data_IF_387625065115
#
_entry.id   IF_387625065115
#
_cell.length_a   1.000
_cell.length_b   1.000
_cell.length_c   1.000
_cell.angle_alpha   90.00
_cell.angle_beta   90.00
_cell.angle_gamma   90.00
#
_symmetry.space_group_name_H-M   'P 1'
#
loop_
_entity.id
_entity.type
_entity.pdbx_description
1 polymer ?
2 non-polymer ?
3 non-polymer ?
4 non-polymer ?
5 water ?
#
# COMPACT_ATOMS: atom_id res chain seq x y z
N UNK A 14 -26.79 0.82 10.49
CA UNK A 14 -26.45 2.13 11.04
C UNK A 14 -27.46 2.49 12.13
N UNK A 15 -26.95 3.00 13.25
CA UNK A 15 -27.78 3.34 14.39
C UNK A 15 -27.74 2.31 15.50
N UNK A 16 -27.30 1.09 15.20
CA UNK A 16 -27.00 0.13 16.25
C UNK A 16 -25.76 0.59 17.03
N UNK A 17 -25.43 -0.16 18.07
CA UNK A 17 -24.24 0.10 18.85
C UNK A 17 -23.32 -1.10 18.82
N UNK A 18 -22.05 -0.85 19.03
CA UNK A 18 -21.05 -1.90 19.12
C UNK A 18 -20.45 -1.88 20.51
N UNK A 19 -20.14 -3.06 21.02
CA UNK A 19 -19.41 -3.19 22.26
C UNK A 19 -20.25 -2.80 23.46
N UNK A 20 -21.30 -3.59 23.72
CA UNK A 20 -22.20 -3.30 24.85
C UNK A 20 -21.42 -3.18 26.16
N UNK A 21 -21.91 -2.34 27.06
CA UNK A 21 -21.22 -2.14 28.33
C UNK A 21 -22.25 -2.02 29.42
N UNK A 22 -21.76 -1.97 30.67
CA UNK A 22 -22.68 -1.79 31.79
C UNK A 22 -23.53 -0.53 31.63
N UNK A 23 -22.87 0.61 31.37
CA UNK A 23 -23.61 1.86 31.22
C UNK A 23 -24.41 1.90 29.92
N UNK A 24 -23.90 1.27 28.87
CA UNK A 24 -24.46 1.36 27.52
C UNK A 24 -24.66 -0.06 27.01
N UNK A 25 -25.76 -0.70 27.42
CA UNK A 25 -26.02 -2.09 27.02
C UNK A 25 -26.34 -2.26 25.54
N UNK A 26 -26.83 -1.23 24.87
CA UNK A 26 -27.00 -1.26 23.43
C UNK A 26 -25.72 -0.94 22.67
N UNK A 27 -24.58 -0.89 23.36
CA UNK A 27 -23.30 -0.65 22.70
C UNK A 27 -22.67 0.68 23.07
N UNK A 28 -21.39 0.63 23.44
CA UNK A 28 -20.65 1.85 23.75
C UNK A 28 -20.48 2.74 22.53
N UNK A 29 -20.24 2.13 21.39
CA UNK A 29 -19.95 2.84 20.16
C UNK A 29 -21.22 2.82 19.32
N UNK A 30 -21.80 3.99 19.14
CA UNK A 30 -23.04 4.11 18.37
C UNK A 30 -22.66 4.35 16.91
N UNK A 31 -23.09 3.43 16.05
CA UNK A 31 -22.75 3.52 14.64
C UNK A 31 -23.44 4.71 14.01
N UNK A 32 -22.67 5.56 13.35
CA UNK A 32 -23.23 6.74 12.72
C UNK A 32 -23.29 6.65 11.21
N UNK A 33 -22.19 6.31 10.56
CA UNK A 33 -22.13 6.38 9.11
C UNK A 33 -21.09 5.39 8.60
N UNK A 34 -21.22 4.95 7.35
CA UNK A 34 -20.15 4.16 6.75
C UNK A 34 -18.89 4.97 6.50
N UNK A 35 -17.76 4.31 6.59
CA UNK A 35 -16.50 4.92 6.17
C UNK A 35 -15.84 4.19 5.03
N UNK A 36 -15.85 2.87 5.04
CA UNK A 36 -15.18 2.11 4.00
C UNK A 36 -15.44 0.64 4.23
N UNK A 37 -15.06 -0.16 3.24
CA UNK A 37 -15.32 -1.58 3.27
C UNK A 37 -14.28 -2.31 2.42
N UNK A 38 -14.20 -3.61 2.63
CA UNK A 38 -13.27 -4.41 1.87
C UNK A 38 -13.40 -5.84 2.34
N UNK A 39 -12.57 -6.69 1.73
CA UNK A 39 -12.62 -8.09 2.11
C UNK A 39 -12.41 -8.29 3.60
N UNK A 40 -11.78 -7.33 4.28
CA UNK A 40 -11.61 -7.42 5.72
C UNK A 40 -12.92 -7.23 6.47
N UNK A 41 -13.79 -6.39 5.98
CA UNK A 41 -14.98 -6.03 6.72
C UNK A 41 -15.37 -4.59 6.44
N UNK A 42 -15.79 -3.90 7.49
CA UNK A 42 -16.37 -2.58 7.34
C UNK A 42 -15.75 -1.66 8.38
N UNK A 43 -15.63 -0.39 8.02
CA UNK A 43 -15.27 0.67 8.94
C UNK A 43 -16.46 1.59 9.03
N UNK A 44 -16.81 1.96 10.26
CA UNK A 44 -17.96 2.82 10.52
C UNK A 44 -17.49 3.98 11.37
N UNK A 45 -18.04 5.15 11.08
CA UNK A 45 -17.92 6.28 11.97
C UNK A 45 -18.85 6.04 13.15
N UNK A 46 -18.36 6.30 14.35
CA UNK A 46 -19.11 5.98 15.55
C UNK A 46 -18.99 7.11 16.55
N UNK A 47 -20.00 7.23 17.40
CA UNK A 47 -19.96 8.11 18.58
C UNK A 47 -19.62 7.26 19.79
N UNK A 48 -18.51 7.58 20.45
CA UNK A 48 -18.11 6.89 21.66
C UNK A 48 -18.96 7.49 22.78
N UNK A 49 -19.90 6.71 23.30
CA UNK A 49 -20.81 7.27 24.29
C UNK A 49 -20.13 7.53 25.61
N UNK A 50 -18.95 6.95 25.84
CA UNK A 50 -18.22 7.19 27.09
C UNK A 50 -17.49 8.52 27.05
N UNK A 51 -16.62 8.71 26.06
CA UNK A 51 -15.82 9.91 25.98
C UNK A 51 -16.51 11.02 25.20
N UNK A 52 -17.60 10.69 24.50
CA UNK A 52 -18.39 11.61 23.67
C UNK A 52 -17.48 12.28 22.66
N UNK A 53 -16.90 11.44 21.80
CA UNK A 53 -16.14 11.93 20.67
C UNK A 53 -16.32 10.94 19.53
N UNK A 54 -16.22 11.46 18.30
CA UNK A 54 -16.26 10.62 17.11
C UNK A 54 -15.04 9.72 17.04
N UNK A 55 -15.25 8.45 16.67
CA UNK A 55 -14.18 7.51 16.47
C UNK A 55 -14.50 6.77 15.19
N UNK A 56 -13.55 5.98 14.74
CA UNK A 56 -13.82 5.05 13.65
C UNK A 56 -13.63 3.65 14.18
N UNK A 57 -14.53 2.74 13.85
CA UNK A 57 -14.42 1.36 14.33
C UNK A 57 -14.34 0.44 13.12
N UNK A 58 -13.29 -0.36 13.07
CA UNK A 58 -13.11 -1.36 12.03
C UNK A 58 -13.59 -2.69 12.61
N UNK A 59 -14.66 -3.25 12.01
CA UNK A 59 -15.23 -4.52 12.43
C UNK A 59 -14.92 -5.55 11.35
N UNK A 60 -14.13 -6.53 11.73
CA UNK A 60 -13.68 -7.55 10.81
C UNK A 60 -14.75 -8.61 10.69
N UNK A 61 -15.12 -8.97 9.46
CA UNK A 61 -16.00 -10.11 9.24
C UNK A 61 -15.51 -11.30 10.05
N UNK A 62 -16.45 -12.02 10.66
CA UNK A 62 -16.13 -13.14 11.53
C UNK A 62 -15.45 -14.29 10.78
N UNK A 63 -15.27 -14.12 9.47
CA UNK A 63 -14.39 -14.98 8.69
C UNK A 63 -13.02 -15.03 9.36
N UNK A 64 -12.45 -16.24 9.51
CA UNK A 64 -11.23 -16.41 10.28
C UNK A 64 -10.03 -15.73 9.62
N UNK A 65 -9.89 -15.89 8.30
CA UNK A 65 -8.72 -15.36 7.59
C UNK A 65 -8.52 -13.88 7.90
N UNK A 66 -9.56 -13.08 7.72
CA UNK A 66 -9.44 -11.66 8.03
C UNK A 66 -9.42 -11.39 9.53
N UNK A 67 -9.92 -12.33 10.35
CA UNK A 67 -9.96 -12.08 11.79
C UNK A 67 -8.62 -12.32 12.45
N UNK A 68 -7.87 -13.33 12.01
CA UNK A 68 -6.53 -13.51 12.56
C UNK A 68 -5.59 -12.40 12.11
N UNK A 69 -5.84 -11.82 10.94
CA UNK A 69 -5.08 -10.65 10.50
C UNK A 69 -5.39 -9.45 11.38
N UNK A 70 -6.65 -9.34 11.80
CA UNK A 70 -7.03 -8.23 12.68
C UNK A 70 -6.30 -8.29 14.01
N UNK A 71 -6.02 -9.50 14.49
CA UNK A 71 -5.35 -9.65 15.78
C UNK A 71 -3.87 -9.30 15.73
N UNK A 72 -3.19 -9.60 14.61
CA UNK A 72 -1.82 -9.13 14.51
C UNK A 72 -1.78 -7.61 14.35
N UNK A 73 -2.79 -7.05 13.69
CA UNK A 73 -2.89 -5.60 13.55
C UNK A 73 -2.97 -4.93 14.92
N UNK A 74 -3.82 -5.46 15.80
CA UNK A 74 -3.90 -4.93 17.16
C UNK A 74 -2.53 -4.94 17.81
N UNK A 75 -1.79 -6.04 17.66
CA UNK A 75 -0.50 -6.17 18.33
C UNK A 75 0.49 -5.12 17.83
N UNK A 76 0.56 -4.93 16.51
CA UNK A 76 1.47 -3.92 15.99
C UNK A 76 1.03 -2.53 16.44
N UNK A 77 -0.28 -2.23 16.33
CA UNK A 77 -0.72 -0.89 16.68
C UNK A 77 -0.50 -0.59 18.15
N UNK A 78 -0.49 -1.59 19.02
CA UNK A 78 -0.17 -1.30 20.41
C UNK A 78 1.27 -0.81 20.53
N UNK A 79 2.20 -1.45 19.83
CA UNK A 79 3.60 -1.05 19.89
C UNK A 79 3.82 0.32 19.23
N UNK A 80 3.21 0.55 18.06
CA UNK A 80 3.35 1.87 17.44
C UNK A 80 2.79 2.97 18.33
N UNK A 81 1.66 2.71 18.98
CA UNK A 81 1.05 3.74 19.80
C UNK A 81 1.84 4.00 21.08
N UNK A 82 2.52 2.98 21.60
CA UNK A 82 3.40 3.17 22.75
C UNK A 82 4.56 4.09 22.41
N UNK A 83 5.21 3.84 21.26
CA UNK A 83 6.34 4.65 20.84
C UNK A 83 5.93 6.00 20.32
N UNK A 84 4.68 6.19 19.88
CA UNK A 84 4.27 7.45 19.24
C UNK A 84 2.82 7.77 19.54
N UNK A 85 2.52 8.20 20.78
CA UNK A 85 1.11 8.40 21.17
C UNK A 85 0.34 9.41 20.35
N UNK A 86 1.01 10.49 19.90
CA UNK A 86 0.35 11.57 19.18
C UNK A 86 0.44 11.39 17.66
N UNK A 87 0.98 10.28 17.18
CA UNK A 87 1.11 10.04 15.74
C UNK A 87 1.91 11.15 15.06
N UNK A 88 2.96 11.64 15.74
CA UNK A 88 3.86 12.56 15.07
C UNK A 88 4.50 11.90 13.85
N UNK A 89 4.58 10.58 13.83
CA UNK A 89 5.08 9.88 12.66
C UNK A 89 3.99 9.34 11.74
N UNK A 90 2.73 9.79 11.91
CA UNK A 90 1.65 9.67 10.92
C UNK A 90 1.15 8.24 10.69
N UNK A 91 1.34 7.33 11.65
CA UNK A 91 0.64 6.07 11.61
C UNK A 91 -0.67 6.25 12.37
N UNK A 92 -1.74 5.62 11.87
CA UNK A 92 -3.06 5.73 12.52
C UNK A 92 -2.95 5.31 13.98
N UNK A 93 -3.67 6.02 14.83
CA UNK A 93 -3.71 5.73 16.26
C UNK A 93 -4.89 4.82 16.59
N UNK A 94 -4.61 3.65 17.13
CA UNK A 94 -5.64 2.78 17.67
C UNK A 94 -5.95 3.22 19.09
N UNK A 95 -7.20 3.62 19.35
CA UNK A 95 -7.58 4.02 20.71
C UNK A 95 -7.96 2.85 21.57
N UNK A 96 -8.58 1.83 21.00
CA UNK A 96 -9.09 0.76 21.82
C UNK A 96 -9.33 -0.43 20.91
N UNK A 97 -9.69 -1.55 21.51
CA UNK A 97 -10.12 -2.70 20.73
C UNK A 97 -10.98 -3.56 21.63
N UNK A 98 -11.87 -4.30 21.01
CA UNK A 98 -12.79 -5.14 21.77
C UNK A 98 -13.32 -6.20 20.82
N UNK A 99 -13.96 -7.19 21.40
CA UNK A 99 -14.67 -8.20 20.63
C UNK A 99 -16.15 -7.93 20.77
N UNK A 100 -16.82 -7.78 19.64
CA UNK A 100 -18.25 -7.59 19.62
C UNK A 100 -18.87 -8.95 19.35
N UNK A 101 -19.41 -9.56 20.39
CA UNK A 101 -20.13 -10.82 20.23
C UNK A 101 -21.53 -10.48 19.74
N UNK A 102 -21.78 -10.71 18.45
CA UNK A 102 -23.06 -10.40 17.84
C UNK A 102 -24.18 -11.21 18.51
N UNK A 103 -25.42 -10.69 18.40
CA UNK A 103 -26.56 -11.38 18.98
C UNK A 103 -26.75 -12.77 18.39
N UNK A 104 -26.32 -12.97 17.14
CA UNK A 104 -26.34 -14.30 16.55
C UNK A 104 -25.36 -15.22 17.26
N UNK A 105 -24.14 -14.74 17.49
CA UNK A 105 -23.10 -15.52 18.11
C UNK A 105 -21.76 -15.23 17.47
N UNK A 106 -21.80 -14.54 16.33
CA UNK A 106 -20.58 -14.17 15.62
C UNK A 106 -19.79 -13.17 16.44
N UNK A 107 -18.54 -13.49 16.74
CA UNK A 107 -17.62 -12.57 17.39
C UNK A 107 -16.79 -11.87 16.32
N UNK A 108 -16.94 -10.56 16.24
CA UNK A 108 -16.17 -9.74 15.32
C UNK A 108 -15.07 -9.02 16.09
N UNK A 109 -13.85 -9.10 15.57
CA UNK A 109 -12.76 -8.31 16.11
C UNK A 109 -12.95 -6.86 15.69
N UNK A 110 -12.99 -5.95 16.65
CA UNK A 110 -13.24 -4.54 16.37
C UNK A 110 -12.06 -3.72 16.83
N UNK A 111 -11.60 -2.82 15.97
CA UNK A 111 -10.52 -1.91 16.32
C UNK A 111 -11.09 -0.50 16.32
N UNK A 112 -10.75 0.26 17.35
CA UNK A 112 -11.26 1.61 17.50
C UNK A 112 -10.12 2.56 17.22
N UNK A 113 -10.33 3.46 16.27
CA UNK A 113 -9.33 4.39 15.79
C UNK A 113 -9.77 5.81 16.04
N UNK A 114 -8.78 6.69 16.11
CA UNK A 114 -9.03 8.12 16.03
C UNK A 114 -9.94 8.39 14.81
N UNK A 115 -10.66 9.51 14.84
CA UNK A 115 -11.47 9.93 13.72
C UNK A 115 -10.62 9.95 12.46
N UNK A 116 -11.16 9.41 11.39
CA UNK A 116 -10.37 9.23 10.19
C UNK A 116 -10.71 10.34 9.20
N UNK A 117 -10.64 10.03 7.92
CA UNK A 117 -10.73 11.05 6.92
C UNK A 117 -10.65 10.37 5.58
N UNK A 118 -10.79 11.14 4.51
CA UNK A 118 -10.80 10.52 3.18
C UNK A 118 -9.44 9.95 2.84
N UNK A 119 -9.46 8.85 2.06
CA UNK A 119 -8.18 8.30 1.61
C UNK A 119 -7.65 9.10 0.42
N UNK A 120 -6.38 8.87 0.09
CA UNK A 120 -5.85 9.40 -1.16
C UNK A 120 -6.66 8.91 -2.35
N UNK A 121 -7.17 7.67 -2.29
CA UNK A 121 -8.04 7.20 -3.35
C UNK A 121 -9.28 8.06 -3.44
N UNK A 122 -9.93 8.32 -2.30
CA UNK A 122 -11.14 9.16 -2.32
C UNK A 122 -10.83 10.53 -2.91
N UNK A 123 -9.65 11.07 -2.58
CA UNK A 123 -9.24 12.38 -3.09
C UNK A 123 -9.09 12.35 -4.61
N UNK A 124 -8.34 11.37 -5.12
CA UNK A 124 -8.18 11.20 -6.56
C UNK A 124 -9.52 11.02 -7.22
N UNK A 125 -10.40 10.22 -6.62
CA UNK A 125 -11.69 9.97 -7.25
C UNK A 125 -12.54 11.22 -7.24
N UNK A 126 -12.54 11.96 -6.13
CA UNK A 126 -13.33 13.18 -6.05
C UNK A 126 -12.89 14.17 -7.11
N UNK A 127 -11.62 14.19 -7.42
CA UNK A 127 -11.08 15.04 -8.47
C UNK A 127 -11.09 14.38 -9.84
N UNK A 128 -11.96 13.36 -10.03
CA UNK A 128 -12.13 12.70 -11.32
C UNK A 128 -10.82 12.09 -11.87
N UNK A 129 -9.97 11.61 -10.96
CA UNK A 129 -8.66 10.98 -11.26
C UNK A 129 -7.77 11.92 -12.07
N UNK A 130 -7.91 13.22 -11.84
CA UNK A 130 -6.99 14.26 -12.26
C UNK A 130 -5.71 14.24 -11.42
N UNK A 131 -4.61 14.79 -11.93
CA UNK A 131 -3.39 14.92 -11.11
C UNK A 131 -3.61 15.70 -9.82
N UNK A 132 -3.03 15.20 -8.74
CA UNK A 132 -2.86 15.97 -7.49
C UNK A 132 -1.81 17.08 -7.68
N UNK A 133 -2.09 18.31 -7.26
CA UNK A 133 -1.08 19.38 -7.39
C UNK A 133 0.19 19.02 -6.64
N UNK A 134 1.34 19.43 -7.19
CA UNK A 134 2.63 19.01 -6.60
C UNK A 134 2.82 19.47 -5.17
N UNK A 135 2.43 20.69 -4.76
CA UNK A 135 2.67 21.07 -3.36
C UNK A 135 1.96 20.15 -2.36
N UNK A 136 0.79 19.62 -2.72
CA UNK A 136 0.09 18.67 -1.87
C UNK A 136 0.75 17.29 -1.94
N UNK A 137 1.02 16.84 -3.17
CA UNK A 137 1.85 15.66 -3.36
C UNK A 137 3.08 15.70 -2.46
N UNK A 138 3.80 16.84 -2.44
CA UNK A 138 5.02 16.90 -1.64
C UNK A 138 4.72 16.69 -0.15
N UNK A 139 3.65 17.33 0.33
CA UNK A 139 3.33 17.27 1.76
C UNK A 139 2.89 15.87 2.15
N UNK A 140 2.08 15.23 1.32
CA UNK A 140 1.65 13.85 1.57
C UNK A 140 2.85 12.91 1.54
N UNK A 141 3.67 13.05 0.49
CA UNK A 141 4.82 12.18 0.33
C UNK A 141 5.73 12.26 1.55
N UNK A 142 5.95 13.49 2.05
CA UNK A 142 6.84 13.67 3.19
C UNK A 142 6.30 12.96 4.42
N UNK A 143 5.01 13.16 4.73
CA UNK A 143 4.41 12.54 5.90
C UNK A 143 4.37 11.03 5.76
N UNK A 144 4.09 10.53 4.55
CA UNK A 144 4.07 9.09 4.39
C UNK A 144 5.47 8.49 4.55
N UNK A 145 6.51 9.18 4.06
CA UNK A 145 7.88 8.72 4.28
C UNK A 145 8.22 8.74 5.77
N UNK A 146 7.72 9.74 6.50
CA UNK A 146 7.96 9.74 7.95
C UNK A 146 7.33 8.52 8.59
N UNK A 147 6.13 8.14 8.12
CA UNK A 147 5.48 6.93 8.63
C UNK A 147 6.28 5.68 8.26
N UNK A 148 6.72 5.59 7.01
CA UNK A 148 7.52 4.44 6.59
C UNK A 148 8.86 4.40 7.31
N UNK A 149 9.49 5.54 7.60
CA UNK A 149 10.74 5.54 8.35
C UNK A 149 10.51 4.98 9.75
N UNK A 150 9.44 5.47 10.38
CA UNK A 150 9.07 4.97 11.71
C UNK A 150 8.87 3.46 11.70
N UNK A 151 8.15 2.94 10.70
CA UNK A 151 7.93 1.50 10.63
C UNK A 151 9.23 0.75 10.38
N UNK A 152 9.92 1.07 9.29
CA UNK A 152 11.11 0.30 8.94
C UNK A 152 12.23 0.48 9.97
N UNK A 153 12.55 1.72 10.30
CA UNK A 153 13.77 1.99 11.03
C UNK A 153 13.56 2.08 12.53
N UNK A 154 12.40 2.55 12.99
CA UNK A 154 12.17 2.54 14.43
C UNK A 154 11.56 1.25 14.93
N UNK A 155 10.86 0.50 14.08
CA UNK A 155 10.13 -0.71 14.50
C UNK A 155 10.50 -1.97 13.73
N UNK A 156 11.35 -1.88 12.71
CA UNK A 156 11.64 -3.01 11.83
C UNK A 156 10.38 -3.77 11.41
N UNK A 157 9.40 -3.01 10.95
CA UNK A 157 8.15 -3.52 10.40
C UNK A 157 8.03 -3.13 8.93
N UNK A 158 7.62 -4.08 8.12
CA UNK A 158 7.27 -3.79 6.72
C UNK A 158 5.75 -3.76 6.58
N UNK A 159 5.22 -2.76 5.86
CA UNK A 159 3.77 -2.61 5.81
C UNK A 159 3.13 -3.57 4.81
N UNK A 160 3.76 -3.69 3.64
CA UNK A 160 3.46 -4.50 2.47
C UNK A 160 2.22 -4.06 1.71
N UNK A 161 1.42 -3.10 2.20
CA UNK A 161 0.18 -2.77 1.51
C UNK A 161 0.02 -1.26 1.35
N UNK A 162 1.11 -0.61 1.01
CA UNK A 162 1.08 0.82 0.73
C UNK A 162 0.36 1.03 -0.60
N UNK A 163 -0.70 1.83 -0.59
CA UNK A 163 -1.53 2.12 -1.75
C UNK A 163 -2.41 3.31 -1.41
N UNK A 164 -2.98 3.99 -2.41
CA UNK A 164 -3.85 5.13 -2.10
C UNK A 164 -4.96 4.86 -1.08
N UNK A 165 -5.60 3.69 -1.07
CA UNK A 165 -6.68 3.46 -0.13
C UNK A 165 -6.20 3.49 1.31
N UNK A 166 -4.92 3.23 1.54
CA UNK A 166 -4.36 3.13 2.89
C UNK A 166 -3.61 4.38 3.34
N UNK A 167 -3.75 5.49 2.63
CA UNK A 167 -3.16 6.75 3.04
C UNK A 167 -4.32 7.72 3.26
N UNK A 168 -4.58 8.08 4.54
CA UNK A 168 -5.74 8.92 4.82
C UNK A 168 -5.29 10.34 5.11
N UNK A 169 -6.14 11.28 4.73
CA UNK A 169 -6.08 12.66 5.19
C UNK A 169 -7.13 12.79 6.28
N UNK A 170 -6.71 12.68 7.54
CA UNK A 170 -7.68 12.71 8.63
C UNK A 170 -8.00 14.14 9.07
N UNK A 171 -7.09 15.08 8.87
CA UNK A 171 -7.39 16.48 9.08
C UNK A 171 -6.91 17.26 7.87
N UNK A 172 -7.57 18.36 7.58
CA UNK A 172 -7.25 19.05 6.35
C UNK A 172 -7.96 20.39 6.29
N UNK A 173 -7.22 21.44 6.03
CA UNK A 173 -7.84 22.68 5.61
C UNK A 173 -8.30 22.55 4.16
N UNK A 174 -9.24 23.40 3.77
CA UNK A 174 -9.85 23.29 2.45
C UNK A 174 -9.97 24.68 1.83
N UNK A 175 -9.62 24.76 0.54
CA UNK A 175 -9.78 25.96 -0.27
C UNK A 175 -10.84 25.67 -1.33
N UNK A 176 -11.77 26.59 -1.53
CA UNK A 176 -12.84 26.32 -2.51
C UNK A 176 -12.46 26.80 -3.91
N UNK A 186 -15.54 23.96 -6.18
CA UNK A 186 -15.35 22.68 -5.50
C UNK A 186 -14.30 22.81 -4.39
N UNK A 187 -14.15 21.76 -3.59
CA UNK A 187 -13.24 21.77 -2.44
C UNK A 187 -11.84 21.35 -2.87
N UNK A 188 -10.84 22.16 -2.51
CA UNK A 188 -9.43 21.78 -2.63
C UNK A 188 -8.91 21.34 -1.27
N UNK A 189 -7.77 20.66 -1.29
CA UNK A 189 -7.10 20.21 -0.07
C UNK A 189 -5.85 21.07 0.17
N UNK A 190 -5.74 21.63 1.37
CA UNK A 190 -4.54 22.34 1.81
C UNK A 190 -4.12 21.79 3.17
N UNK A 191 -2.81 21.70 3.40
CA UNK A 191 -2.24 21.24 4.66
C UNK A 191 -2.80 19.90 5.15
N UNK A 192 -2.70 18.85 4.36
CA UNK A 192 -3.16 17.54 4.82
C UNK A 192 -2.35 17.04 6.01
N UNK A 193 -3.02 16.29 6.87
CA UNK A 193 -2.42 15.61 8.01
C UNK A 193 -2.67 14.12 7.76
N UNK A 194 -1.62 13.39 7.38
CA UNK A 194 -1.70 12.03 6.84
C UNK A 194 -1.72 11.02 7.96
N UNK A 195 -2.49 9.95 7.79
CA UNK A 195 -2.31 8.72 8.55
C UNK A 195 -2.18 7.55 7.59
N UNK A 196 -1.13 6.77 7.79
CA UNK A 196 -1.01 5.48 7.16
C UNK A 196 -1.84 4.48 7.94
N UNK A 197 -2.69 3.72 7.24
CA UNK A 197 -3.58 2.77 7.92
C UNK A 197 -3.32 1.34 7.43
N UNK A 198 -4.09 0.41 7.99
CA UNK A 198 -4.17 -0.98 7.57
C UNK A 198 -2.89 -1.75 7.85
N UNK A 199 -2.71 -2.12 9.10
CA UNK A 199 -1.54 -2.88 9.49
C UNK A 199 -1.82 -4.38 9.57
N UNK A 200 -2.92 -4.82 8.97
CA UNK A 200 -3.32 -6.22 9.01
C UNK A 200 -2.45 -7.13 8.17
N UNK A 201 -1.62 -6.58 7.29
CA UNK A 201 -0.64 -7.38 6.55
C UNK A 201 0.80 -7.04 6.91
N UNK A 202 1.03 -6.29 7.95
CA UNK A 202 2.39 -5.85 8.25
C UNK A 202 3.16 -7.01 8.88
N UNK A 203 4.46 -7.00 8.67
CA UNK A 203 5.31 -8.08 9.18
C UNK A 203 6.48 -7.50 9.94
N UNK A 204 6.81 -8.11 11.08
CA UNK A 204 8.05 -7.74 11.77
C UNK A 204 9.23 -8.42 11.12
N UNK A 205 10.24 -7.64 10.75
CA UNK A 205 11.41 -8.23 10.11
C UNK A 205 12.69 -8.01 10.92
N UNK A 206 12.58 -7.87 12.25
CA UNK A 206 13.80 -7.65 13.03
C UNK A 206 14.64 -8.91 13.15
N UNK A 207 14.04 -10.08 12.95
CA UNK A 207 14.77 -11.33 13.05
C UNK A 207 14.84 -12.05 11.71
N UNK A 208 13.72 -12.19 11.04
CA UNK A 208 13.66 -12.85 9.75
C UNK A 208 13.79 -11.75 8.72
N UNK A 209 14.85 -11.79 7.93
CA UNK A 209 15.17 -10.68 7.04
C UNK A 209 14.35 -10.70 5.75
N UNK A 210 14.07 -11.88 5.20
CA UNK A 210 13.48 -11.97 3.87
C UNK A 210 12.32 -12.95 3.89
N UNK A 211 11.26 -12.62 3.15
CA UNK A 211 10.12 -13.51 3.05
C UNK A 211 9.83 -13.72 1.58
N UNK A 212 8.99 -14.70 1.31
CA UNK A 212 8.61 -15.03 -0.05
C UNK A 212 7.11 -15.16 -0.30
N UNK A 213 6.25 -14.98 0.70
CA UNK A 213 4.82 -15.03 0.41
C UNK A 213 4.43 -13.93 -0.56
N UNK A 214 3.41 -14.19 -1.36
CA UNK A 214 2.88 -13.12 -2.22
C UNK A 214 2.18 -12.11 -1.33
N UNK A 215 2.66 -10.85 -1.34
CA UNK A 215 2.09 -9.76 -0.56
C UNK A 215 1.89 -8.58 -1.50
N UNK A 216 1.20 -7.53 -0.98
CA UNK A 216 0.91 -6.29 -1.69
C UNK A 216 -0.21 -6.49 -2.68
N UNK A 217 -1.04 -5.49 -2.87
CA UNK A 217 -2.00 -5.55 -3.95
C UNK A 217 -1.28 -5.43 -5.29
N UNK A 218 -1.81 -6.12 -6.30
CA UNK A 218 -1.17 -6.26 -7.60
C UNK A 218 -0.49 -4.98 -8.07
N UNK A 219 -1.23 -3.87 -8.11
CA UNK A 219 -0.72 -2.69 -8.79
C UNK A 219 0.47 -2.07 -8.10
N UNK A 220 0.67 -2.34 -6.81
CA UNK A 220 1.74 -1.76 -6.03
C UNK A 220 2.79 -2.79 -5.68
N UNK A 221 2.69 -3.99 -6.25
CA UNK A 221 3.54 -5.11 -5.86
C UNK A 221 4.93 -4.99 -6.53
N UNK A 222 5.99 -5.08 -5.71
CA UNK A 222 7.37 -4.96 -6.16
C UNK A 222 7.79 -6.21 -6.94
N UNK A 223 8.70 -6.06 -7.89
CA UNK A 223 9.04 -7.22 -8.73
C UNK A 223 9.64 -8.39 -7.98
N UNK A 224 10.43 -8.14 -6.92
CA UNK A 224 11.04 -9.25 -6.21
C UNK A 224 9.99 -10.18 -5.59
N UNK A 225 8.82 -9.65 -5.29
CA UNK A 225 7.72 -10.49 -4.77
C UNK A 225 7.24 -11.46 -5.83
N UNK A 226 7.09 -10.95 -7.07
CA UNK A 226 6.68 -11.79 -8.19
C UNK A 226 7.76 -12.79 -8.50
N UNK A 227 9.02 -12.36 -8.45
CA UNK A 227 10.13 -13.20 -8.90
C UNK A 227 10.63 -14.16 -7.84
N UNK A 228 10.25 -13.99 -6.58
CA UNK A 228 10.63 -15.02 -5.63
C UNK A 228 12.02 -14.89 -5.08
N UNK A 229 12.69 -13.75 -5.28
CA UNK A 229 14.06 -13.57 -4.82
C UNK A 229 14.14 -13.08 -3.38
N UNK A 230 12.99 -12.88 -2.71
CA UNK A 230 13.00 -12.51 -1.31
C UNK A 230 12.62 -11.05 -1.15
N UNK A 231 11.57 -10.73 -0.39
CA UNK A 231 11.23 -9.33 -0.20
C UNK A 231 11.48 -8.95 1.25
N UNK A 232 11.59 -7.66 1.48
CA UNK A 232 11.94 -7.10 2.77
C UNK A 232 11.36 -5.69 2.81
N UNK A 233 11.96 -4.82 3.62
CA UNK A 233 11.52 -3.43 3.72
C UNK A 233 11.42 -2.76 2.36
N UNK A 234 12.33 -3.09 1.44
CA UNK A 234 12.36 -2.36 0.17
C UNK A 234 11.08 -2.47 -0.62
N UNK A 235 10.28 -3.53 -0.45
CA UNK A 235 9.08 -3.61 -1.26
C UNK A 235 8.14 -2.44 -0.96
N UNK A 236 8.22 -1.86 0.25
CA UNK A 236 7.36 -0.71 0.55
C UNK A 236 7.77 0.54 -0.22
N UNK A 237 9.06 0.63 -0.54
CA UNK A 237 9.57 1.80 -1.26
C UNK A 237 9.17 1.71 -2.71
N UNK A 238 9.15 0.50 -3.28
CA UNK A 238 8.54 0.35 -4.60
C UNK A 238 7.09 0.80 -4.60
N UNK A 239 6.26 0.29 -3.66
CA UNK A 239 4.87 0.68 -3.61
C UNK A 239 4.75 2.18 -3.50
N UNK A 240 5.60 2.76 -2.64
CA UNK A 240 5.59 4.20 -2.44
C UNK A 240 5.85 4.92 -3.75
N UNK A 241 6.81 4.43 -4.52
CA UNK A 241 7.14 5.11 -5.77
C UNK A 241 5.98 5.03 -6.75
N UNK A 242 5.36 3.87 -6.85
CA UNK A 242 4.21 3.71 -7.73
C UNK A 242 3.04 4.57 -7.27
N UNK A 243 2.88 4.70 -5.95
CA UNK A 243 1.85 5.59 -5.42
C UNK A 243 2.10 7.01 -5.83
N UNK A 244 3.32 7.49 -5.68
CA UNK A 244 3.58 8.88 -6.02
C UNK A 244 3.33 9.16 -7.49
N UNK A 245 3.71 8.23 -8.38
CA UNK A 245 3.45 8.46 -9.80
C UNK A 245 1.96 8.61 -10.03
N UNK A 246 1.16 7.78 -9.37
CA UNK A 246 -0.30 7.85 -9.49
C UNK A 246 -0.83 9.17 -8.97
N UNK A 247 -0.25 9.68 -7.88
CA UNK A 247 -0.67 11.01 -7.42
C UNK A 247 -0.38 12.07 -8.48
N UNK A 248 0.79 11.99 -9.11
CA UNK A 248 1.20 12.96 -10.14
C UNK A 248 0.36 12.89 -11.42
N UNK A 249 -0.02 11.70 -11.85
CA UNK A 249 -0.75 11.55 -13.08
C UNK A 249 -2.25 11.44 -12.88
N UNK A 250 -2.68 11.00 -11.70
CA UNK A 250 -4.07 10.70 -11.45
C UNK A 250 -4.43 9.26 -11.71
N UNK A 251 -3.52 8.49 -12.29
CA UNK A 251 -3.87 7.22 -12.91
C UNK A 251 -3.05 6.10 -12.31
N UNK A 252 -3.65 4.93 -12.07
CA UNK A 252 -2.86 3.79 -11.61
C UNK A 252 -1.73 3.50 -12.60
N UNK A 253 -0.51 3.33 -12.08
CA UNK A 253 0.67 3.19 -12.95
C UNK A 253 0.71 1.82 -13.63
N UNK A 254 0.56 0.74 -12.86
CA UNK A 254 0.65 -0.62 -13.40
C UNK A 254 -0.74 -1.25 -13.45
N UNK A 255 -1.36 -1.27 -14.63
CA UNK A 255 -2.73 -1.75 -14.71
C UNK A 255 -2.79 -3.10 -15.39
N UNK A 256 -2.09 -4.07 -14.85
CA UNK A 256 -2.17 -5.42 -15.38
C UNK A 256 -2.37 -6.37 -14.21
N UNK A 257 -3.08 -7.47 -14.45
CA UNK A 257 -3.23 -8.48 -13.42
C UNK A 257 -2.49 -9.76 -13.78
N UNK A 258 -1.58 -9.72 -14.75
CA UNK A 258 -0.84 -10.90 -15.17
C UNK A 258 0.63 -10.68 -14.91
N UNK A 259 1.31 -11.66 -14.30
CA UNK A 259 2.69 -11.45 -13.89
C UNK A 259 3.57 -11.12 -15.10
N UNK A 260 3.45 -11.89 -16.17
CA UNK A 260 4.32 -11.68 -17.32
C UNK A 260 4.18 -10.26 -17.86
N UNK A 261 2.94 -9.81 -18.04
CA UNK A 261 2.76 -8.47 -18.61
C UNK A 261 3.13 -7.39 -17.59
N UNK A 262 2.86 -7.64 -16.31
CA UNK A 262 3.20 -6.67 -15.26
C UNK A 262 4.71 -6.41 -15.25
N UNK A 263 5.50 -7.48 -15.29
CA UNK A 263 6.95 -7.34 -15.35
C UNK A 263 7.39 -6.59 -16.59
N UNK A 264 6.74 -6.85 -17.73
CA UNK A 264 7.13 -6.11 -18.95
C UNK A 264 6.80 -4.63 -18.81
N UNK A 265 5.68 -4.30 -18.17
CA UNK A 265 5.35 -2.89 -17.96
C UNK A 265 6.41 -2.21 -17.10
N UNK A 266 6.93 -2.93 -16.10
CA UNK A 266 8.07 -2.45 -15.33
C UNK A 266 9.28 -2.23 -16.22
N UNK A 267 9.59 -3.21 -17.06
CA UNK A 267 10.75 -3.07 -17.94
C UNK A 267 10.60 -1.86 -18.85
N UNK A 268 9.38 -1.65 -19.40
CA UNK A 268 9.13 -0.54 -20.33
C UNK A 268 9.26 0.82 -19.64
N UNK A 269 8.58 0.99 -18.51
CA UNK A 269 8.74 2.19 -17.69
C UNK A 269 10.20 2.56 -17.46
N UNK A 270 11.04 1.58 -17.13
CA UNK A 270 12.39 1.82 -16.64
C UNK A 270 13.46 1.59 -17.72
N UNK A 271 13.05 1.32 -18.94
CA UNK A 271 14.03 0.90 -19.96
C UNK A 271 15.11 1.94 -20.24
N UNK A 272 14.87 3.23 -19.97
CA UNK A 272 15.89 4.25 -20.15
C UNK A 272 16.63 4.57 -18.87
N UNK A 273 16.41 3.80 -17.81
CA UNK A 273 17.12 3.96 -16.56
C UNK A 273 18.28 2.97 -16.55
N UNK A 274 19.48 3.46 -16.28
CA UNK A 274 20.67 2.63 -16.41
C UNK A 274 20.60 1.47 -15.45
N UNK A 275 20.80 0.25 -15.97
CA UNK A 275 20.84 -0.93 -15.13
C UNK A 275 19.50 -1.56 -14.80
N UNK A 276 18.39 -1.05 -15.32
CA UNK A 276 17.05 -1.54 -14.95
C UNK A 276 16.59 -2.65 -15.90
N UNK A 277 16.87 -3.90 -15.53
CA UNK A 277 16.48 -5.06 -16.31
C UNK A 277 15.77 -6.06 -15.39
N UNK A 278 14.75 -6.71 -15.90
CA UNK A 278 14.11 -7.82 -15.19
C UNK A 278 14.95 -9.07 -15.40
N UNK A 279 15.55 -9.57 -14.33
CA UNK A 279 16.36 -10.77 -14.42
C UNK A 279 15.70 -11.89 -13.60
N UNK A 280 15.79 -13.14 -14.03
CA UNK A 280 15.06 -14.24 -13.37
C UNK A 280 15.72 -14.61 -12.05
N UNK A 281 14.99 -15.30 -11.16
CA UNK A 281 15.62 -15.84 -9.96
C UNK A 281 16.55 -16.98 -10.28
N UNK A 282 17.49 -17.28 -9.39
CA UNK A 282 18.28 -18.51 -9.52
C UNK A 282 17.35 -19.72 -9.50
N UNK A 283 17.68 -20.71 -10.27
CA UNK A 283 16.79 -21.85 -10.33
C UNK A 283 16.99 -22.71 -9.08
N UNK A 284 15.93 -23.12 -8.40
CA UNK A 284 16.09 -23.91 -7.19
C UNK A 284 16.49 -25.35 -7.46
N UNK A 285 17.19 -25.93 -6.50
CA UNK A 285 17.43 -27.36 -6.57
C UNK A 285 16.09 -28.06 -6.80
N UNK A 286 16.04 -29.03 -7.70
CA UNK A 286 14.77 -29.72 -7.93
C UNK A 286 14.23 -30.38 -6.70
N UNK A 287 15.12 -30.67 -5.75
CA UNK A 287 14.75 -31.27 -4.48
C UNK A 287 14.10 -30.28 -3.52
N UNK A 288 14.31 -28.98 -3.71
CA UNK A 288 13.93 -27.98 -2.72
C UNK A 288 12.42 -27.78 -2.67
N UNK A 289 11.86 -27.88 -1.47
CA UNK A 289 10.44 -27.82 -1.19
C UNK A 289 9.98 -26.49 -0.61
N UNK A 290 10.90 -25.55 -0.37
CA UNK A 290 10.57 -24.34 0.35
C UNK A 290 9.56 -23.49 -0.42
N UNK A 291 8.85 -22.64 0.33
CA UNK A 291 7.96 -21.66 -0.26
C UNK A 291 8.70 -20.83 -1.28
N UNK A 292 9.94 -20.44 -0.98
CA UNK A 292 10.67 -19.56 -1.87
C UNK A 292 11.05 -20.27 -3.15
N UNK A 293 11.53 -21.51 -3.04
CA UNK A 293 11.81 -22.31 -4.22
C UNK A 293 10.55 -22.50 -5.06
N UNK A 294 9.41 -22.79 -4.42
CA UNK A 294 8.17 -22.96 -5.18
C UNK A 294 7.87 -21.70 -5.98
N UNK A 295 8.01 -20.54 -5.35
CA UNK A 295 7.75 -19.28 -6.02
C UNK A 295 8.73 -19.05 -7.17
N UNK A 296 10.01 -19.35 -6.96
CA UNK A 296 11.00 -19.15 -8.04
C UNK A 296 10.74 -20.07 -9.23
N UNK A 297 10.33 -21.31 -8.97
CA UNK A 297 9.97 -22.20 -10.08
C UNK A 297 8.82 -21.63 -10.90
N UNK A 298 7.77 -21.12 -10.24
CA UNK A 298 6.68 -20.48 -10.96
C UNK A 298 7.17 -19.27 -11.75
N UNK A 299 8.01 -18.45 -11.13
CA UNK A 299 8.45 -17.25 -11.80
C UNK A 299 9.30 -17.59 -13.01
N UNK A 300 10.08 -18.66 -12.92
CA UNK A 300 10.92 -19.07 -14.05
C UNK A 300 10.12 -19.48 -15.26
N UNK A 301 8.84 -19.81 -15.10
CA UNK A 301 8.02 -20.09 -16.29
C UNK A 301 7.77 -18.82 -17.08
N UNK A 302 8.05 -17.66 -16.52
CA UNK A 302 7.88 -16.40 -17.24
C UNK A 302 9.07 -16.07 -18.12
N UNK A 303 10.09 -16.91 -18.10
CA UNK A 303 11.36 -16.61 -18.75
C UNK A 303 11.68 -17.71 -19.73
N UNK A 304 12.38 -17.35 -20.80
CA UNK A 304 12.90 -18.30 -21.77
C UNK A 304 14.32 -17.88 -22.07
N UNK A 305 15.25 -18.80 -21.87
CA UNK A 305 16.68 -18.53 -22.03
C UNK A 305 17.10 -17.28 -21.27
N UNK A 306 16.65 -17.18 -20.03
CA UNK A 306 17.09 -16.12 -19.15
C UNK A 306 16.47 -14.76 -19.39
N UNK A 307 15.65 -14.58 -20.43
CA UNK A 307 15.02 -13.28 -20.63
C UNK A 307 13.51 -13.41 -20.42
N UNK A 308 12.91 -12.31 -20.00
CA UNK A 308 11.47 -12.28 -19.83
C UNK A 308 10.80 -12.63 -21.15
N UNK A 309 9.88 -13.59 -21.09
CA UNK A 309 9.31 -14.20 -22.29
C UNK A 309 8.10 -13.43 -22.79
N UNK A 310 8.28 -12.14 -22.98
CA UNK A 310 7.22 -11.29 -23.49
C UNK A 310 7.65 -10.72 -24.83
N UNK A 311 6.75 -10.65 -25.82
CA UNK A 311 5.32 -10.99 -25.80
C UNK A 311 5.02 -12.45 -26.05
N UNK A 312 6.01 -13.24 -26.45
CA UNK A 312 5.74 -14.58 -26.95
C UNK A 312 5.06 -15.44 -25.90
N UNK A 313 5.34 -15.21 -24.62
CA UNK A 313 4.72 -15.99 -23.56
C UNK A 313 3.28 -15.68 -23.27
N UNK A 314 2.68 -14.67 -23.90
CA UNK A 314 1.33 -14.28 -23.56
C UNK A 314 0.33 -15.33 -24.05
N UNK A 315 0.41 -15.70 -25.33
CA UNK A 315 -0.38 -16.84 -25.77
C UNK A 315 0.50 -18.09 -25.79
N UNK A 316 1.38 -18.19 -26.79
CA UNK A 316 2.25 -19.31 -27.12
C UNK A 316 1.47 -20.52 -27.62
N UNK A 317 0.14 -20.42 -27.73
CA UNK A 317 -0.68 -21.44 -28.35
C UNK A 317 -1.18 -21.05 -29.72
N UNK A 318 -1.20 -19.75 -30.04
CA UNK A 318 -1.57 -19.26 -31.37
C UNK A 318 -0.52 -18.26 -31.83
N UNK A 319 -0.01 -18.46 -33.05
CA UNK A 319 0.87 -17.49 -33.67
C UNK A 319 0.18 -16.13 -33.70
N UNK A 320 -0.92 -16.05 -34.46
CA UNK A 320 -1.84 -14.92 -34.38
C UNK A 320 -2.66 -15.01 -33.10
N UNK A 321 -2.43 -14.10 -32.16
CA UNK A 321 -3.10 -14.14 -30.86
C UNK A 321 -3.76 -12.82 -30.51
N UNK A 322 -5.04 -12.88 -30.17
CA UNK A 322 -5.76 -11.70 -29.67
C UNK A 322 -5.17 -11.24 -28.35
N UNK A 323 -4.93 -12.18 -27.44
CA UNK A 323 -4.33 -11.83 -26.15
C UNK A 323 -2.98 -11.17 -26.34
N UNK A 324 -2.13 -11.75 -27.20
CA UNK A 324 -0.80 -11.17 -27.40
C UNK A 324 -0.91 -9.78 -28.00
N UNK A 325 -1.86 -9.56 -28.91
CA UNK A 325 -2.01 -8.25 -29.54
C UNK A 325 -2.50 -7.20 -28.55
N UNK A 326 -3.44 -7.55 -27.67
CA UNK A 326 -3.85 -6.62 -26.63
C UNK A 326 -2.67 -6.22 -25.74
N UNK A 327 -1.86 -7.20 -25.33
CA UNK A 327 -0.74 -6.89 -24.44
C UNK A 327 0.27 -5.97 -25.11
N UNK A 328 0.58 -6.23 -26.38
CA UNK A 328 1.51 -5.39 -27.12
C UNK A 328 1.05 -3.94 -27.11
N UNK A 329 -0.26 -3.71 -27.30
CA UNK A 329 -0.82 -2.36 -27.28
C UNK A 329 -0.74 -1.75 -25.89
N UNK A 330 -1.05 -2.54 -24.85
CA UNK A 330 -0.98 -2.04 -23.47
C UNK A 330 0.44 -1.61 -23.12
N UNK A 331 1.43 -2.42 -23.49
CA UNK A 331 2.82 -2.08 -23.21
C UNK A 331 3.25 -0.88 -24.05
N UNK A 332 2.76 -0.79 -25.29
CA UNK A 332 3.10 0.39 -26.09
C UNK A 332 2.56 1.67 -25.47
N UNK A 333 1.39 1.59 -24.82
CA UNK A 333 0.77 2.74 -24.16
C UNK A 333 1.44 3.11 -22.84
N UNK A 334 2.26 2.23 -22.30
CA UNK A 334 2.91 2.48 -21.03
C UNK A 334 4.02 3.51 -21.21
N UNK A 335 4.03 4.62 -20.48
CA UNK A 335 5.07 5.62 -20.68
C UNK A 335 6.40 5.20 -20.07
N UNK A 336 7.47 5.71 -20.68
CA UNK A 336 8.77 5.71 -20.03
C UNK A 336 8.73 6.69 -18.86
N UNK A 337 9.35 6.31 -17.75
CA UNK A 337 9.28 7.10 -16.53
C UNK A 337 9.58 8.57 -16.77
N UNK A 338 10.66 8.87 -17.51
CA UNK A 338 11.06 10.26 -17.67
C UNK A 338 10.00 11.07 -18.41
N UNK A 339 9.23 10.44 -19.29
CA UNK A 339 8.30 11.22 -20.08
C UNK A 339 7.04 11.56 -19.31
N UNK A 340 6.86 10.98 -18.13
CA UNK A 340 5.67 11.29 -17.35
C UNK A 340 5.75 12.70 -16.77
N UNK A 341 6.94 13.18 -16.48
CA UNK A 341 7.07 14.40 -15.69
C UNK A 341 7.32 15.61 -16.57
N UNK A 342 6.65 16.70 -16.22
CA UNK A 342 6.90 17.95 -16.86
C UNK A 342 8.36 18.34 -16.60
N UNK A 343 8.98 19.05 -17.53
CA UNK A 343 10.35 19.55 -17.32
C UNK A 343 10.56 20.18 -15.95
N UNK A 344 9.63 21.03 -15.50
CA UNK A 344 9.79 21.73 -14.22
C UNK A 344 9.68 20.82 -13.01
N UNK A 345 9.30 19.55 -13.18
CA UNK A 345 9.17 18.64 -12.05
C UNK A 345 10.28 17.61 -12.02
N UNK A 346 11.44 17.96 -12.60
CA UNK A 346 12.59 17.05 -12.60
C UNK A 346 12.95 16.59 -11.19
N UNK A 347 12.75 17.44 -10.19
CA UNK A 347 13.10 17.03 -8.82
C UNK A 347 12.26 15.84 -8.34
N UNK A 348 10.97 15.84 -8.64
CA UNK A 348 10.14 14.72 -8.27
C UNK A 348 10.57 13.46 -9.04
N UNK A 349 10.89 13.60 -10.32
CA UNK A 349 11.39 12.47 -11.09
C UNK A 349 12.62 11.86 -10.43
N UNK A 350 13.55 12.71 -9.99
CA UNK A 350 14.75 12.20 -9.33
C UNK A 350 14.41 11.43 -8.07
N UNK A 351 13.49 11.96 -7.27
CA UNK A 351 13.04 11.22 -6.10
C UNK A 351 12.46 9.85 -6.48
N UNK A 352 11.58 9.81 -7.48
CA UNK A 352 10.93 8.54 -7.83
C UNK A 352 11.93 7.52 -8.38
N UNK A 353 12.94 8.00 -9.09
CA UNK A 353 14.03 7.13 -9.57
C UNK A 353 14.68 6.39 -8.41
N UNK A 354 14.77 7.02 -7.22
CA UNK A 354 15.38 6.33 -6.08
C UNK A 354 14.44 5.30 -5.47
N UNK A 355 13.19 5.23 -5.94
CA UNK A 355 12.17 4.31 -5.44
C UNK A 355 11.88 3.19 -6.42
N UNK A 356 11.61 3.54 -7.68
CA UNK A 356 11.22 2.55 -8.68
C UNK A 356 12.48 2.01 -9.35
N UNK A 357 13.19 1.20 -8.58
CA UNK A 357 14.31 0.41 -9.06
C UNK A 357 13.94 -1.07 -8.96
N UNK A 358 14.27 -1.82 -10.02
CA UNK A 358 13.85 -3.20 -10.07
C UNK A 358 14.60 -4.01 -9.03
N UNK A 359 15.89 -3.76 -8.87
CA UNK A 359 16.69 -4.39 -7.83
C UNK A 359 16.34 -3.77 -6.49
N UNK A 360 15.75 -4.51 -5.55
CA UNK A 360 15.42 -3.88 -4.25
C UNK A 360 16.63 -3.39 -3.51
N UNK A 361 17.81 -3.93 -3.77
CA UNK A 361 18.96 -3.47 -3.01
C UNK A 361 19.37 -2.07 -3.42
N UNK A 362 18.92 -1.60 -4.58
CA UNK A 362 19.20 -0.24 -5.04
C UNK A 362 18.23 0.81 -4.50
N UNK A 363 17.08 0.39 -3.96
CA UNK A 363 16.10 1.35 -3.48
C UNK A 363 16.58 2.05 -2.22
N UNK A 364 16.26 3.32 -2.11
CA UNK A 364 16.71 4.09 -0.97
C UNK A 364 15.88 3.73 0.26
N UNK A 365 16.49 3.91 1.43
CA UNK A 365 15.77 3.82 2.69
C UNK A 365 14.93 5.07 2.86
N UNK A 366 13.81 4.96 3.57
CA UNK A 366 12.92 6.11 3.65
C UNK A 366 13.56 7.31 4.35
N UNK A 367 14.43 7.09 5.33
CA UNK A 367 15.11 8.21 5.99
C UNK A 367 16.02 8.93 5.00
N UNK A 368 16.58 8.20 4.04
CA UNK A 368 17.38 8.82 2.99
C UNK A 368 16.52 9.59 2.00
N UNK A 369 15.37 9.02 1.63
CA UNK A 369 14.43 9.74 0.74
C UNK A 369 13.98 11.04 1.39
N UNK A 370 13.80 11.03 2.71
CA UNK A 370 13.41 12.26 3.39
C UNK A 370 14.48 13.35 3.29
N UNK A 371 15.73 13.01 3.00
CA UNK A 371 16.78 14.01 2.85
C UNK A 371 16.92 14.49 1.41
N UNK A 372 16.12 13.97 0.50
CA UNK A 372 16.16 14.33 -0.90
C UNK A 372 15.80 15.80 -1.11
N UNK A 373 16.46 16.50 -2.04
CA UNK A 373 16.15 17.92 -2.24
C UNK A 373 14.70 18.20 -2.62
N UNK A 374 13.95 17.23 -3.16
CA UNK A 374 12.54 17.48 -3.41
C UNK A 374 11.83 17.96 -2.15
N UNK A 375 12.30 17.55 -0.98
CA UNK A 375 11.68 17.97 0.26
C UNK A 375 12.30 19.22 0.88
N UNK A 376 13.42 19.69 0.37
CA UNK A 376 13.94 20.96 0.86
C UNK A 376 13.35 22.15 0.11
N UNK A 377 12.94 21.95 -1.13
CA UNK A 377 12.40 23.01 -1.98
C UNK A 377 10.86 22.95 -2.05
X LIG B 1 15.54 13.56 -16.96
X LIG B 1 15.50 14.41 -15.97
X LIG B 1 16.39 12.62 -17.18
X LIG B 1 14.38 13.70 -18.08
X LIG C 1 -7.38 3.74 25.16
X LIG C 1 -8.11 2.77 25.50
X LIG C 1 -6.20 3.72 24.65
X LIG C 1 -8.04 5.17 25.29
X LIG D 1 -12.96 7.01 4.21
X LIG D 1 -13.32 7.10 2.81
X LIG D 1 -11.51 6.56 4.33
X LIG D 1 -11.43 5.50 5.28
X LIG E 1 18.09 -0.25 -22.89
X LIG E 1 17.48 -0.51 -21.61
X LIG E 1 19.61 -0.28 -22.76
X LIG E 1 20.20 0.28 -23.94
X LIG F 1 -2.25 -11.47 -8.05
X LIG F 1 -2.66 -11.05 -6.75
X LIG F 1 -3.35 -11.24 -9.10
X LIG F 1 -3.38 -9.87 -9.57
X LIG G 1 -7.12 2.59 -7.07
X LIG G 1 -6.10 3.39 -6.40
X LIG G 1 -6.51 1.61 -8.10
X LIG G 1 -5.41 0.87 -7.54
X LIG H 1 1.22 -13.99 -8.11
X LIG H 1 1.56 -14.68 -9.33
X LIG H 1 2.41 -13.15 -7.70
X LIG H 1 2.49 -11.92 -8.43
X LIG I 1 19.60 2.14 0.34
X LIG I 1 20.58 3.01 0.95
X LIG I 1 20.23 1.12 -0.60
X LIG I 1 20.69 1.75 -1.81
X LIG J 1 14.96 0.37 3.32
X LIG J 1 13.96 0.62 4.34
X LIG J 1 14.42 -0.35 2.10
X LIG J 1 14.52 0.39 0.84
X LIG K 1 -7.74 0.45 8.89
X LIG K 1 -8.83 1.41 8.78
X LIG K 1 -6.97 0.87 10.14
X LIG K 1 -5.67 0.30 10.34
X LIG L 1 -4.89 -4.67 3.02
#
# INVERSE_FOLDING_TARGET
>A
GPLGSPEFHVQYSVGEGLGPTADFPNGRYQILAPLGSGTFGKVVSCWDRVTEQLVAVKVIRAVRKYAEAARMEIDILLELGRKDPTSRFHCVRMLSYFTHVSQQGNAHVCLVFEHLGPSLFDVLMRNHFRPLPVPILRAVARQLLEAITFLHEHNQIVHTDIKPENVLIVKSDYTEAYNPKMKRDERTIVNPDVRLIDFGSASRLDKVSVRHAIVSTRHYRAPEIILGTGWSFACDIWSFGALLVECYTGQTLFQSHDDLEHLQLMQKLLQHENGEVIVPPPRPSPSSTSMGSQRRREALKLFRDGRLNWPEGIDEQSANSLARQKSIRRVARMPELHSIFRPEHACLLHLIRCCLTIDPLKRWRPSELLRHPFFMSYSTEATP
>B hetero
1 ACT C O OXT CH3
>C hetero
1 ACT C O OXT CH3
>D hetero
1 EDO C1 O1 C2 O2
>E hetero
1 EDO C1 O1 C2 O2
>F hetero
1 EDO C1 O1 C2 O2
>G hetero
1 EDO C1 O1 C2 O2
>H hetero
1 EDO C1 O1 C2 O2
>I hetero
1 EDO C1 O1 C2 O2
>J hetero
1 EDO C1 O1 C2 O2
>K hetero
1 EDO C1 O1 C2 O2
>L hetero
1 CA CA
#
